data_IF_153905235191
#
_entry.id   IF_153905235191
#
_cell.length_a   1.000
_cell.length_b   1.000
_cell.length_c   1.000
_cell.angle_alpha   90.00
_cell.angle_beta   90.00
_cell.angle_gamma   90.00
#
_symmetry.space_group_name_H-M   'P 1'
#
loop_
_entity.id
_entity.type
_entity.pdbx_description
1 polymer ?
#
# COMPACT_ATOMS: atom_id res chain seq x y z
N UNK A 1 3.62 -10.64 17.16
CA UNK A 1 2.71 -10.62 16.41
C UNK A 1 1.90 -11.54 15.66
N UNK A 2 0.47 -12.46 15.44
CA UNK A 2 0.12 -13.45 15.11
C UNK A 2 -0.63 -12.93 13.65
N UNK A 3 0.18 -13.43 12.40
CA UNK A 3 -0.18 -13.50 11.29
C UNK A 3 0.77 -12.79 10.19
N UNK A 4 1.91 -12.39 10.95
CA UNK A 4 2.93 -11.75 10.22
C UNK A 4 4.18 -13.21 9.68
N UNK A 5 4.41 -13.56 8.36
CA UNK A 5 5.53 -14.60 8.14
C UNK A 5 7.37 -13.56 8.38
N UNK A 6 7.61 -13.86 8.34
CA UNK A 6 8.94 -14.09 8.25
C UNK A 6 9.38 -13.54 7.10
N UNK A 7 10.28 -12.77 7.12
CA UNK A 7 10.53 -12.24 5.36
C UNK A 7 11.97 -13.35 5.45
N UNK A 8 12.25 -13.26 4.23
CA UNK A 8 13.09 -14.00 3.57
C UNK A 8 14.41 -13.25 3.79
N UNK A 9 15.59 -13.70 4.06
CA UNK A 9 16.85 -13.43 4.03
C UNK A 9 17.52 -12.79 3.29
N UNK A 10 18.11 -11.25 3.60
CA UNK A 10 18.58 -10.53 2.22
C UNK A 10 19.54 -11.70 1.44
N UNK A 11 19.60 -11.51 0.15
CA UNK A 11 20.85 -12.01 0.04
C UNK A 11 21.56 -10.66 -1.06
N UNK A 12 23.09 -10.68 -1.63
CA UNK A 12 23.38 -9.89 -2.05
C UNK A 12 23.17 -10.13 -3.21
N UNK A 13 23.69 -9.31 -4.66
CA UNK A 13 23.40 -9.48 -6.11
C UNK A 13 22.24 -8.99 -6.50
N UNK A 14 20.83 -8.17 -5.90
CA UNK A 14 19.91 -7.82 -7.00
C UNK A 14 20.21 -6.36 -7.43
N UNK A 15 18.98 -6.22 -7.64
CA UNK A 15 19.51 -4.65 -8.61
C UNK A 15 17.88 -3.87 -8.84
N UNK A 16 18.07 -2.98 -8.19
CA UNK A 16 16.66 -2.00 -8.18
C UNK A 16 16.45 -1.63 -9.84
N UNK A 17 17.27 -2.03 -10.54
CA UNK A 17 17.02 -1.62 -11.98
C UNK A 17 16.32 -2.70 -12.80
N UNK A 18 15.96 -3.90 -12.15
CA UNK A 18 15.15 -5.31 -12.51
C UNK A 18 13.91 -4.82 -12.42
N UNK A 19 13.29 -3.89 -11.17
CA UNK A 19 12.35 -3.45 -10.86
C UNK A 19 11.14 -2.71 -12.15
N UNK A 20 11.85 -2.01 -12.81
CA UNK A 20 11.23 -0.95 -13.84
C UNK A 20 10.91 -2.00 -15.43
N UNK A 21 11.63 -3.04 -15.49
CA UNK A 21 11.13 -4.27 -16.10
C UNK A 21 9.49 -5.15 -15.67
N UNK A 22 9.08 -4.96 -14.67
CA UNK A 22 8.39 -5.32 -13.98
C UNK A 22 6.93 -4.40 -14.02
N UNK A 23 7.57 -3.14 -13.83
CA UNK A 23 6.08 -2.18 -13.93
C UNK A 23 6.38 -0.86 -14.65
N UNK A 24 4.55 -1.13 -15.79
CA UNK A 24 4.32 -0.71 -16.58
C UNK A 24 4.77 1.24 -16.37
N UNK A 25 5.29 1.61 -15.55
CA UNK A 25 5.74 3.21 -15.75
C UNK A 25 6.70 3.50 -16.17
N UNK A 26 7.18 5.31 -16.88
CA UNK A 26 7.88 5.59 -16.90
C UNK A 26 9.40 5.23 -16.32
N UNK A 27 10.30 6.38 -16.41
CA UNK A 27 11.43 6.33 -15.53
C UNK A 27 11.37 6.86 -14.00
N UNK A 28 10.64 8.15 -14.00
CA UNK A 28 10.26 9.19 -13.48
C UNK A 28 9.13 8.20 -11.95
N UNK A 29 8.25 7.79 -12.45
CA UNK A 29 7.18 6.85 -11.64
C UNK A 29 7.84 5.62 -11.18
N UNK A 30 8.80 5.28 -11.96
CA UNK A 30 9.57 3.76 -11.23
C UNK A 30 10.67 4.28 -9.69
N UNK A 31 11.32 5.54 -10.04
CA UNK A 31 11.97 6.42 -9.05
C UNK A 31 10.96 6.50 -7.98
N UNK A 32 9.86 6.83 -8.10
CA UNK A 32 8.69 7.10 -6.91
C UNK A 32 8.22 5.96 -5.87
N UNK A 33 8.18 4.78 -7.32
CA UNK A 33 7.47 3.59 -6.70
C UNK A 33 8.73 2.84 -5.97
N UNK A 34 10.33 3.09 -6.17
CA UNK A 34 11.32 2.21 -5.66
C UNK A 34 11.62 2.99 -4.17
N UNK A 35 11.39 4.28 -4.07
CA UNK A 35 11.32 5.29 -3.06
C UNK A 35 10.25 4.70 -1.99
N UNK A 36 9.15 4.92 -2.65
CA UNK A 36 8.00 4.60 -1.71
C UNK A 36 8.33 2.74 -0.79
N UNK A 37 8.59 2.31 -1.65
CA UNK A 37 9.05 0.65 -1.04
C UNK A 37 10.06 0.75 -0.14
N UNK A 38 10.98 1.28 -0.58
CA UNK A 38 12.31 2.23 0.72
C UNK A 38 11.56 2.40 1.92
N UNK A 39 10.56 2.93 2.04
CA UNK A 39 10.00 4.23 2.63
C UNK A 39 9.23 2.81 3.50
N UNK A 40 8.40 1.64 3.16
CA UNK A 40 7.54 0.54 3.47
C UNK A 40 8.82 -0.37 4.30
N UNK A 41 9.86 -0.04 4.34
CA UNK A 41 10.80 -0.48 5.07
C UNK A 41 11.23 -0.01 6.62
N UNK A 42 10.35 1.19 6.62
CA UNK A 42 10.58 2.12 8.18
C UNK A 42 9.23 2.26 8.79
N UNK A 43 9.01 1.04 9.65
CA UNK A 43 7.70 1.31 10.32
C UNK A 43 7.57 2.26 11.29
N UNK A 44 8.71 2.91 11.54
CA UNK A 44 9.03 4.14 12.50
C UNK A 44 8.06 5.76 11.87
N UNK A 45 8.88 5.60 10.42
CA UNK A 45 8.18 6.94 9.54
C UNK A 45 6.84 7.13 9.45
N UNK A 46 6.17 8.15 8.77
CA UNK A 46 5.14 7.99 8.51
C UNK A 46 5.32 7.38 7.14
N UNK A 47 4.16 6.70 6.66
CA UNK A 47 3.88 5.91 5.52
C UNK A 47 2.95 6.46 4.34
N UNK A 48 3.61 6.48 3.44
CA UNK A 48 2.92 7.29 2.63
C UNK A 48 2.12 5.92 1.69
N UNK A 49 0.68 6.48 1.55
CA UNK A 49 0.01 5.47 0.76
C UNK A 49 0.32 5.98 -0.68
N UNK A 50 0.15 4.67 -1.36
CA UNK A 50 0.65 4.54 -2.84
C UNK A 50 -0.75 4.33 -3.11
N UNK A 51 -1.11 5.05 -4.65
CA UNK A 51 -2.38 5.40 -5.28
C UNK A 51 -2.62 5.33 -6.77
N UNK A 52 -2.88 3.71 -7.32
CA UNK A 52 -2.75 3.47 -8.68
C UNK A 52 -3.66 3.44 -9.70
N UNK A 53 -3.48 4.65 -9.87
CA UNK A 53 -4.73 4.87 -10.83
C UNK A 53 -4.13 5.05 -12.48
N UNK A 54 -5.40 4.21 -12.98
CA UNK A 54 -5.29 4.31 -14.42
C UNK A 54 -6.60 4.20 -15.22
N UNK A 55 -6.49 3.66 -16.55
CA UNK A 55 -7.69 3.13 -17.30
C UNK A 55 -7.38 1.34 -17.40
N UNK A 56 -8.98 0.99 -17.64
CA UNK A 56 -8.89 -0.37 -17.14
C UNK A 56 -7.87 -1.50 -17.87
N UNK A 57 -7.50 -2.41 -17.93
CA UNK A 57 -6.43 -3.57 -18.47
C UNK A 57 -4.69 -2.79 -18.10
N UNK A 58 -4.36 -1.55 -17.59
CA UNK A 58 -3.21 -1.07 -17.47
C UNK A 58 -2.53 -2.26 -16.45
N UNK A 59 -2.69 -2.98 -15.64
CA UNK A 59 -1.92 -3.90 -15.06
C UNK A 59 -1.97 -3.41 -13.69
N UNK A 60 -2.82 -2.26 -12.87
CA UNK A 60 -3.11 -1.91 -11.62
C UNK A 60 -3.04 -3.06 -10.58
N UNK A 61 -4.06 -4.00 -10.57
CA UNK A 61 -4.21 -5.06 -9.79
C UNK A 61 -2.86 -6.01 -9.41
N UNK A 62 -1.97 -6.25 -11.15
CA UNK A 62 -1.18 -6.82 -10.69
C UNK A 62 0.50 -6.42 -10.22
N UNK A 63 0.11 -4.82 -10.61
CA UNK A 63 1.50 -3.89 -9.92
C UNK A 63 1.48 -3.95 -8.35
N UNK A 64 0.02 -3.84 -7.97
CA UNK A 64 -0.18 -4.16 -6.01
C UNK A 64 -0.15 -5.17 -5.84
N UNK A 65 0.04 -6.19 -6.57
CA UNK A 65 0.12 -7.76 -6.53
C UNK A 65 1.59 -7.86 -5.66
N UNK A 66 2.66 -7.55 -6.97
CA UNK A 66 4.10 -7.67 -7.02
C UNK A 66 4.37 -6.36 -5.66
N UNK A 67 4.31 -5.41 -6.23
CA UNK A 67 4.34 -4.49 -4.76
C UNK A 67 4.36 -5.13 -3.03
N UNK A 68 3.17 -5.42 -3.18
CA UNK A 68 2.62 -6.37 -2.24
C UNK A 68 3.35 -7.89 -1.57
N UNK A 69 3.88 -8.81 -2.68
CA UNK A 69 4.65 -9.95 -2.48
C UNK A 69 6.12 -9.12 -1.87
N UNK A 70 7.01 -8.34 -2.50
CA UNK A 70 7.84 -7.35 -2.25
C UNK A 70 8.28 -6.75 -0.59
N UNK A 71 7.25 -6.32 -0.29
CA UNK A 71 6.77 -6.10 1.66
C UNK A 71 6.32 -6.91 2.14
N UNK A 72 5.51 -7.70 2.22
CA UNK A 72 4.47 -8.34 3.05
C UNK A 72 4.24 -9.48 2.26
N UNK A 73 5.26 -10.29 1.64
CA UNK A 73 4.96 -11.96 0.95
C UNK A 73 3.84 -12.96 1.50
N UNK A 74 3.29 -12.69 2.76
CA UNK A 74 2.66 -13.44 3.38
C UNK A 74 1.16 -12.73 3.29
N UNK A 75 1.04 -11.59 3.17
CA UNK A 75 -0.05 -10.83 3.12
C UNK A 75 -0.73 -10.20 1.56
N UNK A 76 0.22 -10.62 0.75
CA UNK A 76 -0.14 -10.14 -0.82
C UNK A 76 -1.64 -10.56 -1.78
N UNK A 77 -2.55 -9.97 -0.33
CA UNK A 77 -3.72 -10.37 -1.09
C UNK A 77 -4.34 -8.94 -0.93
N UNK A 78 -4.81 -8.56 -2.34
CA UNK A 78 -5.56 -7.86 -2.92
C UNK A 78 -6.78 -7.64 -2.39
N UNK A 79 -7.56 -7.15 -1.60
CA UNK A 79 -8.67 -6.93 -0.80
C UNK A 79 -9.57 -6.03 -0.94
N UNK A 80 -11.10 -5.99 -1.00
CA UNK A 80 -12.08 -5.04 -1.26
C UNK A 80 -11.56 -3.87 0.14
N UNK A 81 -11.73 -2.57 -0.27
CA UNK A 81 -11.84 -1.21 0.66
C UNK A 81 -12.73 -1.70 2.15
N UNK A 82 -12.53 -1.80 3.52
CA UNK A 82 -13.35 -2.25 4.32
C UNK A 82 -14.30 -1.04 4.55
N UNK A 83 -15.43 -1.63 4.60
CA UNK A 83 -16.95 -0.48 4.46
C UNK A 83 -16.64 0.50 6.24
N UNK A 84 -15.77 0.09 7.19
CA UNK A 84 -15.57 0.93 8.25
C UNK A 84 -14.12 0.88 8.88
N UNK A 85 -13.92 1.94 9.43
CA UNK A 85 -12.51 2.69 9.81
C UNK A 85 -12.31 1.46 10.76
N UNK A 86 -13.05 0.51 12.01
CA UNK A 86 -12.95 0.18 12.56
C UNK A 86 -12.35 -0.73 11.73
N UNK A 87 -13.15 -1.46 10.83
CA UNK A 87 -12.32 -2.91 9.76
C UNK A 87 -11.12 -2.80 9.39
N UNK A 88 -10.57 -1.59 9.10
CA UNK A 88 -9.61 -0.90 8.00
C UNK A 88 -8.76 -1.16 9.69
N UNK A 89 -8.52 -0.61 10.62
CA UNK A 89 -7.24 -0.68 12.27
C UNK A 89 -7.50 -2.25 12.18
N UNK A 90 -8.72 -2.69 12.18
CA UNK A 90 -8.01 -4.67 12.34
C UNK A 90 -7.55 -5.19 11.09
N UNK A 91 -7.53 -4.53 9.73
CA UNK A 91 -7.06 -5.14 9.05
C UNK A 91 -5.05 -4.91 9.24
N UNK A 92 -5.30 -3.37 9.53
CA UNK A 92 -3.57 -3.14 9.76
C UNK A 92 -3.17 -3.67 10.83
N UNK A 93 -3.45 -4.13 12.28
CA UNK A 93 -3.14 -5.04 12.96
C UNK A 93 -2.68 -6.48 12.65
N UNK A 94 -3.58 -6.64 11.21
CA UNK A 94 -3.17 -8.47 11.13
C UNK A 94 -1.81 -8.25 10.04
N UNK A 95 -1.62 -7.34 9.15
CA UNK A 95 -0.39 -6.90 8.07
C UNK A 95 -0.19 -5.67 8.57
N UNK A 96 1.43 -6.10 7.83
CA UNK A 96 2.44 -5.08 7.38
C UNK A 96 1.99 -3.99 6.62
N UNK A 97 1.52 -4.29 5.66
CA UNK A 97 1.11 -3.82 4.11
C UNK A 97 -0.76 -4.04 3.97
N UNK A 98 -1.59 -3.34 3.40
CA UNK A 98 -2.59 -3.27 2.99
C UNK A 98 -2.38 -2.83 2.00
N UNK A 99 -3.30 -3.77 0.89
CA UNK A 99 -3.55 -3.79 -1.00
C UNK A 99 -4.84 -3.94 -0.47
N UNK A 100 -5.18 -2.87 -1.31
CA UNK A 100 -6.77 -2.27 -1.57
C UNK A 100 -6.93 -2.27 -3.23
N UNK A 101 -7.90 -3.65 -3.82
CA UNK A 101 -8.48 -3.03 -5.18
C UNK A 101 -9.95 -2.75 -5.86
N UNK A 102 -9.56 -1.99 -6.81
CA UNK A 102 -10.82 -1.32 -7.51
C UNK A 102 -11.51 -0.67 -6.61
N UNK A 103 -10.89 0.43 -5.83
CA UNK A 103 -11.95 1.33 -4.76
C UNK A 103 -12.41 2.37 -6.23
N UNK A 104 -13.54 2.49 -5.52
CA UNK A 104 -14.69 3.54 -6.32
C UNK A 104 -14.86 4.55 -5.92
N UNK A 105 -14.98 5.16 -4.34
CA UNK A 105 -14.97 6.20 -3.67
C UNK A 105 -14.42 5.90 -2.11
N UNK A 106 -13.89 6.35 -1.86
CA UNK A 106 -13.79 7.11 0.01
C UNK A 106 -14.62 7.74 0.56
N UNK A 107 -14.88 7.16 1.58
CA UNK A 107 -16.08 8.10 2.51
C UNK A 107 -14.95 8.98 3.32
N UNK A 108 -15.65 9.85 3.42
CA UNK A 108 -14.82 10.92 5.16
C UNK A 108 -14.19 10.08 6.04
N UNK A 109 -15.05 9.79 6.91
CA UNK A 109 -14.46 8.70 7.99
C UNK A 109 -13.03 7.89 7.19
N UNK A 110 -13.43 6.67 6.04
CA UNK A 110 -12.43 6.28 5.56
C UNK A 110 -11.14 7.11 5.56
N UNK A 111 -11.35 8.20 4.19
CA UNK A 111 -10.17 9.46 4.40
C UNK A 111 -9.38 9.38 5.27
N UNK A 112 -10.17 9.87 6.43
CA UNK A 112 -9.28 10.06 8.17
C UNK A 112 -8.52 9.34 8.48
N UNK A 113 -9.34 7.74 8.34
CA UNK A 113 -8.79 6.42 9.05
C UNK A 113 -7.24 6.33 8.43
N UNK A 114 -7.70 6.24 6.95
CA UNK A 114 -6.17 5.99 5.74
C UNK A 114 -5.07 7.30 6.10
N UNK A 115 -5.34 8.52 6.89
CA UNK A 115 -4.66 9.86 7.10
C UNK A 115 -4.51 9.40 8.20
N UNK A 116 -4.91 8.69 9.59
CA UNK A 116 -4.56 8.33 10.76
C UNK A 116 -3.68 7.56 10.48
N UNK A 117 -3.31 6.33 9.55
CA UNK A 117 -2.67 5.47 9.18
C UNK A 117 -1.50 5.58 8.71
N UNK A 118 -1.44 6.75 7.88
CA UNK A 118 0.09 6.95 7.37
C UNK A 118 0.69 7.89 8.47
N UNK A 119 0.23 8.60 9.41
CA UNK A 119 0.85 9.13 10.13
C UNK A 119 1.18 9.05 11.76
N UNK A 120 0.09 8.09 12.13
CA UNK A 120 0.05 6.96 13.23
C UNK A 120 -1.81 6.76 13.59
N UNK A 121 -2.22 5.74 13.70
CA UNK A 121 -2.86 5.69 14.25
C UNK A 121 -2.58 5.09 15.61
N UNK A 122 -3.64 5.68 17.05
CA UNK A 122 -3.19 5.34 18.28
C UNK A 122 -4.05 3.97 18.87
N UNK A 123 -3.30 3.33 19.37
CA UNK A 123 -3.83 2.35 19.48
C UNK A 123 -3.65 1.43 20.99
N UNK A 124 -4.63 1.23 21.32
CA UNK A 124 -4.02 -0.04 22.95
C UNK A 124 -3.72 -1.23 22.58
N UNK A 125 -2.38 -2.07 22.63
CA UNK A 125 -2.51 -3.13 23.04
C UNK A 125 -2.56 -3.71 23.89
N UNK A 126 -2.61 -4.92 24.19
CA UNK A 126 -2.71 -6.28 25.35
C UNK A 126 -1.41 -6.86 25.24
N UNK A 127 -0.65 -6.08 25.60
CA UNK A 127 1.08 -7.07 26.42
C UNK A 127 0.97 -7.86 27.66
N UNK A 128 0.96 -9.18 27.82
CA UNK A 128 1.20 -9.50 29.26
C UNK A 128 0.45 -8.94 30.23
N UNK A 129 -1.37 -9.07 29.56
CA UNK A 129 -2.63 -8.61 30.63
C UNK A 129 -2.08 -7.13 30.72
N UNK A 130 -1.30 -6.35 30.68
CA UNK A 130 -0.85 -5.18 30.61
C UNK A 130 -1.66 -3.64 29.66
N UNK A 131 -2.59 -2.94 29.50
CA UNK A 131 -3.34 -2.37 28.15
C UNK A 131 -1.93 -1.06 28.12
N UNK A 132 -0.76 -1.25 26.77
CA UNK A 132 -0.56 -0.29 26.51
C UNK A 132 -0.76 0.25 25.38
N UNK A 133 -0.36 1.57 25.47
CA UNK A 133 -0.58 2.40 24.29
C UNK A 133 0.94 2.35 23.30
N UNK A 134 -0.10 2.16 21.99
CA UNK A 134 0.77 2.06 20.66
C UNK A 134 0.66 3.10 19.34
N UNK A 135 1.09 3.00 18.51
CA UNK A 135 1.14 3.82 17.43
C UNK A 135 1.02 2.73 16.38
N UNK A 136 0.03 3.11 14.93
CA UNK A 136 0.20 1.91 14.50
C UNK A 136 0.19 2.56 12.88
N UNK A 137 0.86 2.29 12.16
CA UNK A 137 1.49 2.76 10.94
C UNK A 137 1.59 1.88 10.03
N UNK A 138 1.23 1.76 8.85
CA UNK A 138 0.92 0.72 8.07
C UNK A 138 0.96 1.23 6.52
N UNK A 139 1.93 0.74 5.34
CA UNK A 139 2.00 1.80 3.98
C UNK A 139 1.06 0.55 3.47
N UNK A 140 -0.07 1.49 2.19
CA UNK A 140 -1.32 1.32 2.12
C UNK A 140 -0.81 1.68 0.81
N UNK A 141 -1.90 0.32 -0.28
CA UNK A 141 -2.30 0.63 -2.10
C UNK A 141 -2.95 0.97 -1.89
N UNK A 142 -3.93 1.16 -2.55
CA UNK A 142 -5.11 1.88 -3.46
C UNK A 142 -5.28 1.17 -4.71
N UNK A 143 -5.75 0.96 -5.56
CA UNK A 143 -5.99 0.41 -6.74
C UNK A 143 -7.36 1.12 -7.40
N UNK A 144 -7.28 1.91 -8.32
CA UNK A 144 -9.26 2.64 -8.18
C UNK A 144 -9.12 3.58 -9.58
N UNK A 145 -10.16 4.45 -9.43
CA UNK A 145 -10.17 5.42 -10.74
C UNK A 145 -9.50 6.46 -10.73
N UNK A 146 -9.06 7.57 -11.47
CA UNK A 146 -8.19 8.60 -10.80
C UNK A 146 -8.96 9.81 -10.21
N UNK A 147 -9.63 9.95 -9.96
CA UNK A 147 -10.47 10.84 -8.74
C UNK A 147 -11.01 10.41 -6.89
N UNK A 148 -10.26 8.78 -7.07
CA UNK A 148 -10.41 8.11 -5.93
C UNK A 148 -10.19 8.92 -4.55
N UNK A 149 -9.05 10.25 -5.11
CA UNK A 149 -8.18 10.65 -4.09
C UNK A 149 -8.72 12.27 -3.74
N UNK A 150 -9.49 12.41 -3.42
CA UNK A 150 -10.28 13.83 -3.32
C UNK A 150 -10.23 14.85 -2.32
N UNK A 151 -9.81 14.80 -1.53
CA UNK A 151 -9.57 15.36 0.04
C UNK A 151 -8.28 15.62 -0.08
N UNK A 152 -7.82 16.91 -0.11
CA UNK A 152 -6.45 17.56 0.40
C UNK A 152 -5.65 16.92 1.29
N UNK A 153 -6.25 16.99 2.27
CA UNK A 153 -5.43 15.90 3.26
C UNK A 153 -4.85 15.23 3.29
N UNK A 154 -5.52 14.12 2.43
CA UNK A 154 -5.10 12.52 2.17
C UNK A 154 -4.23 12.97 0.85
N UNK A 155 -4.90 13.57 -0.10
CA UNK A 155 -3.69 14.12 -1.07
C UNK A 155 -2.41 14.22 -0.75
N UNK A 156 -2.22 14.82 0.63
CA UNK A 156 -0.76 15.41 0.63
C UNK A 156 0.24 14.08 1.28
N UNK A 157 -0.90 13.34 1.70
CA UNK A 157 -0.04 11.69 1.95
C UNK A 157 -0.12 10.51 1.29
N UNK A 158 -0.35 10.74 -0.39
CA UNK A 158 -0.90 9.94 -1.34
C UNK A 158 0.14 9.98 -2.11
N UNK A 159 0.83 9.43 -2.38
CA UNK A 159 1.91 9.25 -3.83
C UNK A 159 1.11 8.80 -4.84
N UNK A 160 0.83 9.40 -5.90
CA UNK A 160 -0.02 8.69 -7.24
C UNK A 160 0.71 8.44 -8.19
N UNK A 161 0.91 7.44 -9.14
CA UNK A 161 1.41 6.83 -9.97
C UNK A 161 0.28 6.23 -10.94
N UNK A 162 0.48 6.47 -12.40
CA UNK A 162 0.00 5.87 -13.36
C UNK A 162 0.67 5.23 -14.05
N UNK A 163 -0.26 4.10 -14.40
CA UNK A 163 0.55 2.97 -15.26
C UNK A 163 0.06 3.39 -16.79
N UNK A 164 1.05 3.00 -17.80
CA UNK A 164 0.86 2.94 -19.21
C UNK A 164 -0.60 2.36 -19.40
N UNK A 165 -1.59 2.61 -20.51
CA UNK A 165 -2.25 1.61 -21.46
C UNK A 165 -1.47 0.33 -21.54
N UNK A 166 -1.94 -1.07 -21.60
CA UNK A 166 -1.00 -2.15 -21.92
C UNK A 166 -1.93 -2.43 -23.64
N UNK A 167 -0.78 -1.63 -24.54
CA UNK A 167 -2.03 -2.23 -25.96
C UNK A 167 -1.45 -3.76 -26.46
N UNK A 168 -2.54 -4.07 -26.92
CA UNK A 168 -2.85 -5.46 -27.83
C UNK A 168 -2.12 -6.78 -27.48
N UNK A 169 -0.93 -6.70 -27.34
CA UNK A 169 -0.09 -8.05 -27.43
C UNK A 169 0.22 -8.55 -25.82
N UNK A 170 0.64 -7.51 -25.09
CA UNK A 170 1.09 -7.77 -23.63
C UNK A 170 0.20 -8.63 -22.68
N UNK A 171 -0.83 -8.67 -22.82
CA UNK A 171 -2.02 -9.19 -22.39
C UNK A 171 -2.09 -10.85 -22.28
N UNK A 172 -1.05 -11.21 -21.95
CA UNK A 172 -1.00 -12.98 -21.95
C UNK A 172 -0.47 -13.00 -20.81
#
# INVERSE_FOLDING_TARGET
PVGLQALPRPESGGSLTMLGRHFNVDEDDCLLLTAWLLGCLRPSAPQVILALASAQGSGKSTTAALLGQLIDPGAALLEALPGSDKALLAAADQRHLLAFDNASSLTLAMSDALCRLSTGAGRVMQVDKLDVAGTLRRPVILTGIPDLIRRPDLADRTLRIRLATIEGVARR
#
